data_IF_944011402296
#
_entry.id   IF_944011402296
#
_cell.length_a   1.000
_cell.length_b   1.000
_cell.length_c   1.000
_cell.angle_alpha   90.00
_cell.angle_beta   90.00
_cell.angle_gamma   90.00
#
_symmetry.space_group_name_H-M   'P 1'
#
loop_
_entity.id
_entity.type
_entity.pdbx_description
1 polymer ?
#
# COMPACT_ATOMS: atom_id res chain seq x y z
N UNK A 1 22.94 27.72 -15.50
CA UNK A 1 23.41 26.30 -16.07
C UNK A 1 23.38 25.91 -14.01
N UNK A 2 22.18 24.38 -14.36
CA UNK A 2 22.37 23.84 -12.82
C UNK A 2 23.89 23.55 -12.47
N UNK A 3 24.67 23.68 -11.64
CA UNK A 3 25.47 23.03 -11.45
C UNK A 3 25.73 22.47 -10.11
N UNK A 4 25.92 21.37 -9.78
CA UNK A 4 26.34 20.64 -8.69
C UNK A 4 27.29 21.06 -7.64
N UNK A 5 27.32 21.10 -6.11
CA UNK A 5 27.95 21.47 -5.33
C UNK A 5 28.99 20.12 -4.83
N UNK A 6 30.03 20.43 -4.56
CA UNK A 6 31.35 18.81 -4.32
C UNK A 6 30.55 18.11 -3.44
N UNK A 7 29.80 18.74 -2.25
CA UNK A 7 28.67 18.32 -1.51
C UNK A 7 27.80 17.04 -2.00
N UNK A 8 27.24 17.57 -2.82
CA UNK A 8 26.14 16.98 -3.53
C UNK A 8 26.42 15.74 -4.28
N UNK A 9 27.80 16.15 -5.06
CA UNK A 9 28.30 14.94 -5.98
C UNK A 9 28.87 13.86 -4.87
N UNK A 10 29.98 14.14 -4.17
CA UNK A 10 30.11 12.99 -2.77
C UNK A 10 28.97 12.80 -2.48
N UNK A 11 27.89 13.17 -2.23
CA UNK A 11 26.79 12.60 -2.02
C UNK A 11 26.24 11.34 -2.62
N UNK A 12 26.27 11.60 -3.81
CA UNK A 12 25.67 11.21 -5.50
C UNK A 12 26.49 9.90 -5.51
N UNK A 13 27.89 9.76 -5.42
CA UNK A 13 28.98 9.17 -5.60
C UNK A 13 29.36 7.67 -4.45
N UNK A 14 28.43 8.40 -3.22
CA UNK A 14 28.05 7.67 -2.00
C UNK A 14 26.90 6.31 -1.91
N UNK A 15 25.56 7.06 -2.62
CA UNK A 15 24.48 6.64 -2.33
C UNK A 15 23.78 5.52 -3.88
N UNK A 16 24.62 5.78 -4.95
CA UNK A 16 24.51 5.70 -6.67
C UNK A 16 24.94 4.12 -6.34
N UNK A 17 24.36 3.07 -6.80
CA UNK A 17 24.83 1.66 -7.11
C UNK A 17 25.55 1.49 -8.63
N UNK A 18 25.24 2.65 -9.21
CA UNK A 18 25.59 2.56 -10.64
C UNK A 18 25.98 4.09 -11.23
N UNK A 19 25.98 4.63 -12.40
CA UNK A 19 26.30 5.65 -12.97
C UNK A 19 25.24 6.65 -12.73
N UNK A 20 25.49 7.68 -11.82
CA UNK A 20 24.25 8.68 -12.53
C UNK A 20 25.17 9.94 -13.18
N UNK A 21 23.93 10.32 -14.13
CA UNK A 21 24.04 11.88 -14.67
C UNK A 21 23.08 13.06 -14.47
N UNK A 22 24.19 14.01 -14.79
CA UNK A 22 23.05 15.46 -14.30
C UNK A 22 22.75 15.85 -16.06
N UNK A 23 21.45 16.08 -16.01
CA UNK A 23 20.47 16.62 -17.08
C UNK A 23 20.93 18.03 -16.99
N UNK A 24 21.63 18.62 -17.99
CA UNK A 24 22.43 20.09 -18.31
C UNK A 24 21.40 21.17 -18.43
N UNK A 25 20.17 20.69 -18.74
CA UNK A 25 19.15 21.69 -19.20
C UNK A 25 17.90 21.49 -19.04
N UNK A 26 17.75 20.40 -17.82
CA UNK A 26 16.90 20.31 -16.70
C UNK A 26 17.19 20.27 -15.05
N UNK A 27 18.48 20.28 -15.49
CA UNK A 27 18.39 20.54 -13.82
C UNK A 27 18.80 18.84 -12.93
N UNK A 28 17.92 18.20 -13.47
CA UNK A 28 18.06 16.34 -13.14
C UNK A 28 19.26 15.39 -13.16
N UNK A 29 18.83 15.02 -11.97
CA UNK A 29 19.78 14.05 -11.62
C UNK A 29 19.36 12.54 -12.20
N UNK A 30 20.06 11.86 -13.27
CA UNK A 30 19.39 10.47 -13.46
C UNK A 30 20.24 9.34 -13.15
N UNK A 31 19.83 8.29 -12.23
CA UNK A 31 20.35 7.67 -11.96
C UNK A 31 20.12 5.76 -13.10
N UNK A 32 21.74 5.37 -13.36
CA UNK A 32 21.34 4.20 -13.85
C UNK A 32 21.42 2.79 -13.16
N UNK A 33 20.72 2.42 -12.27
CA UNK A 33 20.99 1.59 -11.05
C UNK A 33 19.96 2.01 -9.96
N UNK A 34 20.66 1.83 -8.76
CA UNK A 34 19.91 1.53 -7.57
C UNK A 34 20.16 3.12 -7.14
N UNK A 35 19.61 3.99 -6.06
CA UNK A 35 20.05 4.93 -5.69
C UNK A 35 19.62 5.23 -3.84
N UNK A 36 21.07 4.84 -3.07
CA UNK A 36 20.86 4.41 -1.69
C UNK A 36 20.88 4.85 -0.40
N UNK A 37 19.77 6.09 -0.17
CA UNK A 37 20.24 6.87 0.98
C UNK A 37 19.34 6.49 2.01
N UNK A 38 19.15 5.79 2.49
CA UNK A 38 18.22 5.18 3.59
C UNK A 38 19.46 5.35 4.74
N UNK A 39 18.31 5.34 5.99
CA UNK A 39 19.02 5.79 7.18
C UNK A 39 19.81 6.23 7.60
N UNK A 40 20.12 7.78 7.32
CA UNK A 40 21.48 8.70 7.28
C UNK A 40 20.63 9.86 7.66
N UNK A 41 19.88 10.30 8.25
CA UNK A 41 19.30 11.37 9.42
C UNK A 41 19.08 12.45 8.26
N UNK A 42 18.80 12.30 7.16
CA UNK A 42 18.24 13.07 6.15
C UNK A 42 16.50 13.83 6.24
N UNK A 43 16.92 15.17 6.35
CA UNK A 43 15.72 16.12 6.07
C UNK A 43 14.85 16.49 4.68
N UNK A 44 15.83 15.78 3.70
CA UNK A 44 15.32 15.72 2.23
C UNK A 44 16.53 15.58 1.87
N UNK A 45 16.19 15.59 0.14
CA UNK A 45 17.47 15.46 -1.16
C UNK A 45 18.45 16.31 -1.26
N UNK A 46 18.94 16.46 -0.03
CA UNK A 46 20.15 18.09 -0.22
C UNK A 46 20.05 18.84 -0.89
N UNK A 47 18.91 19.18 -1.68
CA UNK A 47 18.78 20.05 -2.94
C UNK A 47 18.82 19.53 -3.86
N UNK A 48 19.31 18.39 -4.10
CA UNK A 48 19.71 17.46 -5.49
C UNK A 48 17.84 17.36 -5.83
N UNK A 49 17.51 17.25 -7.11
CA UNK A 49 16.77 17.09 -7.90
C UNK A 49 16.84 15.75 -8.93
N UNK A 50 15.82 14.58 -8.57
CA UNK A 50 16.31 13.45 -9.61
C UNK A 50 15.30 13.25 -10.70
N UNK A 51 15.81 13.00 -12.12
CA UNK A 51 14.55 12.75 -12.92
C UNK A 51 14.19 10.91 -12.64
N UNK A 52 15.30 10.09 -13.64
CA UNK A 52 14.87 8.57 -13.67
C UNK A 52 16.09 7.93 -12.58
N UNK A 53 15.50 7.18 -11.59
CA UNK A 53 16.28 5.93 -11.23
C UNK A 53 15.55 4.99 -12.10
N UNK A 54 16.63 3.57 -12.56
CA UNK A 54 16.26 2.54 -13.37
C UNK A 54 15.98 1.25 -12.79
N UNK A 55 17.13 1.45 -11.30
CA UNK A 55 16.57 0.78 -10.33
C UNK A 55 15.96 0.88 -8.84
N UNK A 56 16.23 0.62 -8.15
CA UNK A 56 15.07 1.12 -7.14
C UNK A 56 16.15 2.86 -5.68
N UNK A 57 14.69 3.26 -5.31
CA UNK A 57 15.23 4.62 -4.60
C UNK A 57 14.99 4.38 -3.24
N UNK A 58 16.10 4.20 -2.10
CA UNK A 58 15.77 4.03 -0.98
C UNK A 58 15.98 5.27 -0.17
N UNK A 59 14.94 5.87 0.16
CA UNK A 59 15.28 6.83 0.96
C UNK A 59 14.62 6.86 2.74
N UNK A 60 14.18 5.32 2.86
CA UNK A 60 13.58 4.90 3.90
C UNK A 60 14.23 5.26 5.70
N UNK A 61 13.63 5.23 6.34
CA UNK A 61 14.43 5.96 7.97
C UNK A 61 15.12 6.74 7.72
N UNK A 62 14.32 8.31 7.22
CA UNK A 62 15.22 9.08 7.79
C UNK A 62 14.28 10.04 8.45
N UNK A 63 14.79 11.60 8.47
CA UNK A 63 13.50 12.61 8.53
C UNK A 63 13.02 13.19 7.82
N UNK A 64 12.64 12.69 6.68
CA UNK A 64 12.35 13.46 5.50
C UNK A 64 10.54 13.62 5.62
N UNK A 65 10.63 15.04 5.56
CA UNK A 65 9.20 15.84 5.81
C UNK A 65 8.52 15.97 4.31
N UNK A 66 9.30 15.99 3.52
CA UNK A 66 8.81 16.55 2.11
C UNK A 66 9.57 15.28 0.72
N UNK A 67 8.68 15.16 -0.07
CA UNK A 67 9.29 14.47 -1.69
C UNK A 67 9.95 15.67 -2.11
N UNK A 68 9.92 16.62 -2.24
CA UNK A 68 10.61 17.75 -2.98
C UNK A 68 11.98 16.95 -3.23
N UNK A 69 12.35 16.88 -4.59
CA UNK A 69 13.32 16.67 -5.88
C UNK A 69 13.14 14.85 -5.63
N UNK A 70 12.43 14.23 -4.81
CA UNK A 70 12.23 12.88 -5.24
C UNK A 70 12.23 12.68 -6.63
N UNK A 71 12.87 11.41 -7.36
CA UNK A 71 12.56 11.09 -8.43
C UNK A 71 11.07 10.84 -9.01
N UNK A 72 11.33 11.29 -10.71
CA UNK A 72 9.85 11.74 -11.04
C UNK A 72 9.74 10.01 -11.64
N UNK A 73 10.52 9.40 -12.01
CA UNK A 73 10.08 7.66 -12.52
C UNK A 73 11.11 7.05 -11.42
N UNK A 74 10.49 5.78 -11.36
CA UNK A 74 11.55 4.45 -10.38
C UNK A 74 11.25 3.08 -11.48
N UNK A 75 12.24 2.93 -12.01
CA UNK A 75 12.03 1.71 -12.64
C UNK A 75 11.81 0.03 -11.41
N UNK A 76 12.51 -0.05 -10.60
CA UNK A 76 12.38 -0.70 -9.28
C UNK A 76 11.27 0.27 -8.29
N UNK A 77 11.43 -0.39 -7.07
CA UNK A 77 10.64 -0.08 -6.14
C UNK A 77 11.01 1.48 -5.24
N UNK A 78 10.31 1.98 -4.89
CA UNK A 78 10.63 3.22 -3.85
C UNK A 78 9.97 3.15 -2.36
N UNK A 79 11.39 3.35 -1.77
CA UNK A 79 11.15 3.21 -0.21
C UNK A 79 11.07 4.48 0.40
N UNK A 80 10.55 5.15 1.03
CA UNK A 80 10.50 5.76 1.72
C UNK A 80 9.43 6.36 3.30
N UNK A 81 9.37 4.57 3.66
CA UNK A 81 8.75 4.35 5.26
C UNK A 81 9.88 5.00 5.98
N UNK A 82 8.88 4.91 6.94
CA UNK A 82 9.93 5.31 8.55
C UNK A 82 9.97 6.66 8.43
N UNK A 83 9.45 7.43 8.24
CA UNK A 83 9.85 9.03 8.10
C UNK A 83 8.85 10.30 8.34
N UNK A 84 8.91 10.76 8.33
CA UNK A 84 8.00 12.67 8.90
C UNK A 84 6.81 13.13 7.73
N UNK A 85 7.08 12.41 6.79
CA UNK A 85 5.71 12.81 5.66
C UNK A 85 4.56 12.99 6.20
N UNK A 86 3.90 13.60 5.89
CA UNK A 86 2.62 14.35 6.01
C UNK A 86 1.91 14.70 4.04
N UNK A 87 2.29 14.21 3.44
CA UNK A 87 2.16 14.16 1.97
C UNK A 87 2.83 13.30 1.10
N UNK A 88 2.24 12.81 -0.18
CA UNK A 88 3.25 12.64 -0.97
C UNK A 88 3.20 13.13 -2.51
N UNK A 89 2.98 14.52 -2.04
CA UNK A 89 2.97 15.60 -2.91
C UNK A 89 4.26 15.37 -3.50
N UNK A 90 5.23 15.24 -4.65
CA UNK A 90 6.79 15.03 -5.30
C UNK A 90 7.32 13.84 -5.50
N UNK A 91 6.08 12.68 -4.64
CA UNK A 91 6.52 11.30 -5.43
C UNK A 91 6.70 11.00 -7.03
N UNK A 92 7.03 9.97 -7.21
CA UNK A 92 7.40 9.45 -8.45
C UNK A 92 5.74 9.19 -8.97
N UNK A 93 5.65 9.45 -9.80
CA UNK A 93 4.34 9.18 -10.63
C UNK A 93 4.47 7.42 -11.54
N UNK A 94 5.33 6.98 -11.58
CA UNK A 94 5.85 5.83 -12.03
C UNK A 94 6.63 5.15 -11.04
N UNK A 95 6.22 3.77 -11.14
CA UNK A 95 7.03 2.88 -9.82
C UNK A 95 6.84 1.36 -10.50
N UNK A 96 7.81 0.87 -10.78
CA UNK A 96 8.10 -0.34 -11.81
C UNK A 96 7.43 -1.52 -10.46
N UNK A 97 8.60 -1.22 -9.17
CA UNK A 97 7.86 -2.20 -8.06
C UNK A 97 7.59 -1.92 -7.33
N UNK A 98 7.44 -2.10 -5.84
CA UNK A 98 6.66 -1.66 -4.40
C UNK A 98 7.15 -0.11 -4.39
N UNK A 99 6.12 0.60 -4.13
CA UNK A 99 5.83 2.20 -3.35
C UNK A 99 5.68 1.65 -1.77
N UNK A 100 6.71 1.89 -1.31
CA UNK A 100 6.31 2.13 0.18
C UNK A 100 6.23 3.18 0.94
N UNK A 101 5.08 3.74 1.46
CA UNK A 101 5.16 4.85 2.54
C UNK A 101 4.85 4.60 4.06
N UNK A 102 4.34 3.16 4.24
CA UNK A 102 4.52 3.17 5.81
C UNK A 102 5.15 3.50 7.27
N UNK A 103 4.48 3.75 7.91
CA UNK A 103 5.23 4.34 9.19
C UNK A 103 5.63 5.70 8.75
N UNK A 104 4.56 6.86 8.19
CA UNK A 104 4.80 8.22 8.28
C UNK A 104 3.66 8.74 8.84
N UNK A 105 3.24 9.97 9.03
CA UNK A 105 2.52 10.69 9.39
C UNK A 105 1.26 11.38 8.46
N UNK A 106 1.15 9.89 7.08
CA UNK A 106 0.24 10.50 5.91
C UNK A 106 -1.35 10.93 6.57
N UNK A 107 -1.83 12.11 5.99
CA UNK A 107 -3.23 11.91 6.38
C UNK A 107 -4.58 12.03 4.87
N UNK A 108 -3.65 11.82 3.85
CA UNK A 108 -4.23 11.55 2.12
C UNK A 108 -3.05 10.79 1.38
N UNK A 109 -3.49 10.34 0.95
CA UNK A 109 -2.91 9.30 -0.48
C UNK A 109 -2.11 10.35 -1.84
N UNK A 110 -3.09 11.66 -1.80
CA UNK A 110 -2.97 12.71 -2.91
C UNK A 110 -1.36 12.67 -2.83
N UNK A 111 -1.14 12.59 -4.28
CA UNK A 111 0.31 12.73 -4.61
C UNK A 111 0.65 11.28 -4.63
N UNK A 112 -0.14 10.40 -4.72
CA UNK A 112 0.72 9.09 -5.09
C UNK A 112 0.64 8.57 -6.49
N UNK A 113 1.45 7.58 -6.84
CA UNK A 113 1.32 7.25 -8.00
C UNK A 113 0.25 6.25 -8.37
N UNK A 114 -0.20 6.93 -9.76
CA UNK A 114 -1.71 5.91 -10.59
C UNK A 114 -1.31 4.60 -10.53
N UNK A 115 -0.09 4.24 -10.65
CA UNK A 115 0.24 2.80 -11.52
C UNK A 115 1.32 2.08 -10.39
N UNK A 116 0.97 1.43 -10.04
CA UNK A 116 2.26 0.58 -8.69
C UNK A 116 2.25 -0.74 -9.53
N UNK A 117 3.60 -1.30 -9.59
CA UNK A 117 4.09 -2.57 -10.59
C UNK A 117 3.95 -3.83 -9.86
N UNK A 118 4.33 -3.72 -8.39
CA UNK A 118 4.01 -4.76 -7.06
C UNK A 118 3.21 -4.25 -6.09
N UNK A 119 3.96 -4.17 -5.01
CA UNK A 119 3.19 -3.91 -3.57
C UNK A 119 3.30 -2.36 -3.15
N UNK A 120 1.55 -1.87 -2.50
CA UNK A 120 1.89 0.02 -2.22
C UNK A 120 1.34 -0.62 -0.93
N UNK A 121 2.16 0.38 0.14
CA UNK A 121 2.15 -0.13 1.37
C UNK A 121 2.06 1.40 1.86
N UNK A 122 0.97 1.86 2.48
CA UNK A 122 0.79 3.00 3.45
C UNK A 122 0.59 3.04 5.05
N UNK A 123 0.84 1.50 5.38
CA UNK A 123 0.47 0.76 6.71
C UNK A 123 0.72 1.65 7.80
N UNK A 124 0.54 2.39 8.49
CA UNK A 124 0.92 2.74 10.02
C UNK A 124 1.16 4.14 9.67
N UNK A 125 -0.09 5.14 9.08
CA UNK A 125 -0.29 6.30 9.05
C UNK A 125 -1.50 6.91 9.39
N UNK A 126 -1.90 8.22 9.50
CA UNK A 126 -3.13 8.54 10.17
C UNK A 126 -4.14 8.83 8.87
N UNK A 127 -4.46 7.96 7.78
CA UNK A 127 -5.53 8.25 6.28
C UNK A 127 -6.96 7.95 7.10
N UNK A 128 -7.77 8.82 6.89
CA UNK A 128 -9.27 8.89 7.23
C UNK A 128 -9.52 8.25 5.96
N UNK A 129 -9.53 8.32 4.86
CA UNK A 129 -9.85 8.29 3.60
C UNK A 129 -9.17 7.46 2.66
N UNK A 130 -9.13 6.55 1.37
CA UNK A 130 -8.16 6.10 0.19
C UNK A 130 -7.76 7.37 -0.72
N UNK A 131 -8.73 8.01 -1.03
CA UNK A 131 -9.14 9.45 -1.65
C UNK A 131 -7.30 10.02 -2.15
N UNK A 132 -6.98 9.72 -3.30
CA UNK A 132 -6.01 9.73 -3.84
C UNK A 132 -4.88 8.12 -3.90
N UNK A 133 -5.30 6.99 -3.48
CA UNK A 133 -4.54 5.83 -3.79
C UNK A 133 -4.28 5.33 -5.46
N UNK A 134 -3.35 5.10 -5.55
CA UNK A 134 -3.30 3.90 -7.12
C UNK A 134 -4.09 3.77 -7.35
N UNK A 135 -4.83 3.99 -8.99
CA UNK A 135 -5.95 2.91 -9.41
C UNK A 135 -5.47 1.54 -9.93
N UNK A 136 -4.21 1.23 -10.31
CA UNK A 136 -3.75 -0.30 -10.61
C UNK A 136 -2.80 -0.57 -9.35
N UNK A 137 -2.48 -2.10 -8.57
CA UNK A 137 -1.68 -2.04 -7.79
C UNK A 137 -1.20 -3.78 -8.42
N UNK A 138 -0.77 -3.85 -9.00
CA UNK A 138 -0.37 -5.28 -9.43
C UNK A 138 -0.23 -6.35 -8.54
N UNK A 139 0.30 -6.02 -7.26
CA UNK A 139 0.11 -7.30 -6.05
C UNK A 139 -0.72 -7.11 -5.19
N UNK A 140 -0.04 -6.84 -4.17
CA UNK A 140 -0.99 -6.52 -2.42
C UNK A 140 -1.21 -5.07 -2.36
N UNK A 141 -2.56 -4.44 -1.97
CA UNK A 141 -2.60 -2.95 -1.59
C UNK A 141 -2.60 -2.72 -0.01
N UNK A 142 -2.01 -2.04 0.83
CA UNK A 142 -1.87 -2.54 2.42
C UNK A 142 -2.01 -1.03 2.89
N UNK A 143 -3.36 -1.23 3.55
CA UNK A 143 -3.81 0.74 4.65
C UNK A 143 -3.97 -0.14 6.07
N UNK A 144 -3.54 -1.17 6.79
CA UNK A 144 -3.65 -1.57 7.70
C UNK A 144 -3.16 -0.39 9.05
N UNK A 145 -3.45 -0.74 10.23
CA UNK A 145 -2.83 0.35 11.44
C UNK A 145 -2.90 2.03 10.76
N UNK A 146 -4.27 2.07 10.41
CA UNK A 146 -5.18 3.81 10.08
C UNK A 146 -6.35 3.70 10.81
N UNK A 147 -6.68 5.17 10.38
CA UNK A 147 -8.19 5.92 11.00
C UNK A 147 -9.21 5.53 9.41
N UNK A 148 -8.91 4.93 8.75
CA UNK A 148 -10.24 4.36 7.71
C UNK A 148 -11.50 4.52 8.50
N UNK A 149 -12.68 5.14 8.10
CA UNK A 149 -13.62 4.45 8.21
C UNK A 149 -15.08 4.32 7.25
N UNK A 150 -14.20 4.07 6.12
CA UNK A 150 -14.43 3.36 4.78
C UNK A 150 -13.56 3.07 3.89
N UNK A 151 -13.82 2.13 2.75
CA UNK A 151 -12.48 2.06 1.84
C UNK A 151 -13.55 2.74 0.65
N UNK A 152 -13.77 3.87 0.47
CA UNK A 152 -13.78 5.25 -0.50
C UNK A 152 -13.06 5.51 -0.81
N UNK A 153 -12.66 5.41 -1.79
CA UNK A 153 -11.20 6.17 -3.21
C UNK A 153 -9.90 4.60 -3.10
N UNK A 154 -10.50 3.09 -2.82
CA UNK A 154 -9.30 2.48 -2.89
C UNK A 154 -9.34 2.29 -4.42
N UNK A 155 -8.09 1.34 -4.52
CA UNK A 155 -7.73 0.88 -5.65
C UNK A 155 -8.84 0.70 -6.55
N UNK A 156 -9.12 0.63 -7.94
CA UNK A 156 -10.01 0.12 -8.80
C UNK A 156 -9.21 -1.74 -8.95
N UNK A 157 -8.35 -1.47 -9.38
CA UNK A 157 -7.48 -3.25 -9.22
C UNK A 157 -6.39 -3.57 -8.50
N UNK A 158 -6.33 -4.22 -7.79
CA UNK A 158 -5.37 -4.94 -6.68
C UNK A 158 -5.19 -6.74 -7.51
N UNK A 159 -3.99 -6.90 -8.19
CA UNK A 159 -3.85 -8.08 -8.29
C UNK A 159 -3.97 -9.60 -7.93
N UNK A 160 -3.43 -8.38 -5.99
CA UNK A 160 -3.18 -10.28 -5.21
C UNK A 160 -4.45 -9.83 -3.90
N UNK A 161 -3.85 -9.41 -2.85
CA UNK A 161 -4.29 -9.15 -1.55
C UNK A 161 -4.48 -8.13 -1.21
N UNK A 162 -5.63 -7.14 0.08
CA UNK A 162 -5.75 -5.98 0.16
C UNK A 162 -6.34 -6.21 1.86
N UNK A 163 -5.39 -5.39 2.58
CA UNK A 163 -5.06 -5.20 4.06
C UNK A 163 -5.59 -4.25 4.51
N UNK A 164 -6.62 -4.20 5.07
CA UNK A 164 -7.17 -3.26 5.72
C UNK A 164 -7.92 -3.07 7.18
N UNK A 165 -6.48 -3.98 7.77
CA UNK A 165 -7.15 -4.55 9.57
C UNK A 165 -6.43 -3.26 10.02
N UNK A 166 -7.15 -3.27 11.22
CA UNK A 166 -6.47 -2.25 12.77
C UNK A 166 -7.03 -0.95 12.23
N UNK A 167 -8.39 -0.62 11.35
CA UNK A 167 -8.59 0.64 11.56
C UNK A 167 -9.60 0.46 11.68
N UNK A 168 -11.02 1.82 12.16
CA UNK A 168 -12.13 2.15 11.99
C UNK A 168 -13.46 2.10 11.52
N UNK A 169 -13.23 1.16 10.39
CA UNK A 169 -14.16 0.93 9.60
C UNK A 169 -15.64 0.69 9.93
N UNK A 170 -16.60 1.23 9.71
CA UNK A 170 -17.86 0.59 9.87
C UNK A 170 -18.72 0.34 8.62
N UNK A 171 -18.08 0.45 8.08
CA UNK A 171 -18.31 -0.11 6.45
C UNK A 171 -17.25 -0.94 5.64
N UNK A 172 -17.55 -1.88 4.19
CA UNK A 172 -16.76 -1.62 3.54
C UNK A 172 -16.82 -1.34 1.82
N UNK A 173 -18.09 -0.09 2.28
CA UNK A 173 -18.20 1.04 0.98
C UNK A 173 -17.14 1.06 0.52
N UNK A 174 -16.94 1.00 -0.87
CA UNK A 174 -15.36 1.39 -1.49
C UNK A 174 -14.50 0.30 -1.73
N UNK A 175 -15.01 -0.65 -1.19
CA UNK A 175 -13.59 -2.23 -1.38
C UNK A 175 -13.76 -2.50 -2.84
N UNK A 176 -12.72 -2.54 -3.18
CA UNK A 176 -12.47 -2.98 -4.76
C UNK A 176 -12.54 -4.57 -4.78
N UNK A 177 -13.87 -4.90 -5.77
CA UNK A 177 -14.71 -6.02 -6.25
C UNK A 177 -13.46 -6.82 -6.85
N UNK A 178 -12.32 -6.78 -7.68
CA UNK A 178 -11.78 -7.34 -7.81
C UNK A 178 -10.50 -8.01 -7.52
N UNK A 179 -10.65 -7.83 -6.04
CA UNK A 179 -9.52 -8.63 -5.69
C UNK A 179 -9.31 -9.98 -5.30
N UNK A 180 -8.45 -10.45 -5.52
CA UNK A 180 -8.46 -12.40 -5.87
C UNK A 180 -8.83 -12.72 -4.20
N UNK A 181 -9.98 -12.96 -4.20
CA UNK A 181 -10.01 -12.94 -2.52
C UNK A 181 -9.39 -13.93 -1.78
N UNK A 182 -8.29 -14.32 -1.93
CA UNK A 182 -7.78 -15.29 -0.82
C UNK A 182 -7.27 -14.46 0.34
N UNK A 183 -6.88 -13.58 0.24
CA UNK A 183 -5.75 -12.33 1.11
C UNK A 183 -6.84 -11.14 1.23
N UNK A 184 -8.23 -10.81 1.56
CA UNK A 184 -8.82 -9.64 1.95
C UNK A 184 -9.04 -9.70 3.92
N UNK A 185 -7.85 -8.79 3.93
CA UNK A 185 -7.75 -9.10 5.76
C UNK A 185 -8.68 -7.58 6.29
N UNK A 186 -9.15 -7.66 6.90
CA UNK A 186 -10.45 -6.52 7.84
C UNK A 186 -10.68 -6.54 9.56
N UNK A 187 -9.86 -7.55 9.97
CA UNK A 187 -9.82 -7.89 11.59
C UNK A 187 -9.53 -6.59 12.08
N UNK A 188 -9.70 -6.34 13.20
CA UNK A 188 -9.42 -5.12 14.04
C UNK A 188 -10.06 -3.83 13.84
N UNK A 189 -11.56 -4.36 12.69
CA UNK A 189 -12.31 -3.42 12.56
C UNK A 189 -13.61 -3.28 13.37
N UNK A 190 -14.70 -2.34 13.60
CA UNK A 190 -16.25 -2.43 13.88
C UNK A 190 -16.90 -2.85 13.18
N UNK A 191 -16.71 -2.98 11.91
CA UNK A 191 -17.42 -3.86 11.25
C UNK A 191 -18.69 -4.63 11.22
N UNK A 192 -20.26 -4.30 11.42
CA UNK A 192 -20.83 -5.95 11.56
C UNK A 192 -20.80 -6.91 10.86
N UNK A 193 -20.74 -8.09 11.58
CA UNK A 193 -21.16 -9.33 10.73
C UNK A 193 -22.15 -9.49 9.44
N UNK A 194 -23.45 -9.00 9.45
CA UNK A 194 -24.13 -8.64 8.30
C UNK A 194 -23.01 -7.33 7.31
N UNK A 195 -22.72 -6.61 7.90
CA UNK A 195 -21.81 -6.26 6.78
C UNK A 195 -20.69 -6.59 6.18
N UNK A 196 -20.31 -7.79 6.68
CA UNK A 196 -19.05 -8.76 6.06
C UNK A 196 -20.05 -9.59 5.33
N UNK A 197 -21.01 -10.10 5.66
CA UNK A 197 -21.89 -11.39 4.20
C UNK A 197 -22.40 -11.01 3.63
N UNK A 198 -23.02 -9.41 3.35
CA UNK A 198 -23.00 -8.67 2.79
C UNK A 198 -22.16 -8.53 1.43
N UNK A 199 -21.45 -7.95 1.79
CA UNK A 199 -20.08 -7.73 0.59
C UNK A 199 -19.51 -9.29 0.55
N UNK A 200 -18.99 -9.81 1.11
CA UNK A 200 -18.88 -11.56 0.18
C UNK A 200 -19.86 -11.94 -0.65
N UNK A 201 -20.72 -11.81 -0.19
CA UNK A 201 -21.76 -12.70 -1.28
C UNK A 201 -21.40 -11.44 -2.55
N UNK A 202 -21.53 -10.43 -2.21
CA UNK A 202 -21.26 -9.26 -3.66
C UNK A 202 -20.13 -9.17 -4.08
N UNK A 203 -19.27 -10.11 -4.13
CA UNK A 203 -17.83 -10.19 -4.46
C UNK A 203 -17.72 -11.73 -4.94
N UNK A 204 -18.13 -12.55 -4.33
CA UNK A 204 -18.13 -14.08 -4.03
C UNK A 204 -18.81 -14.82 -5.44
N UNK A 205 -19.90 -14.34 -6.38
CA UNK A 205 -20.65 -15.10 -7.37
C UNK A 205 -21.03 -16.47 -7.09
N UNK A 206 -20.76 -16.80 -5.43
CA UNK A 206 -20.95 -18.54 -4.90
C UNK A 206 -20.01 -19.36 -4.92
N UNK A 207 -19.06 -19.16 -5.56
CA UNK A 207 -17.87 -20.26 -5.46
C UNK A 207 -16.44 -19.53 -4.45
N UNK A 208 -16.14 -18.15 -4.03
CA UNK A 208 -15.16 -17.97 -3.23
C UNK A 208 -15.85 -17.71 -2.36
N UNK A 209 -16.47 -17.77 -1.89
CA UNK A 209 -17.52 -17.03 -0.56
C UNK A 209 -17.31 -18.25 0.59
N UNK A 210 -16.60 -19.48 -0.07
CA UNK A 210 -16.16 -20.81 1.03
C UNK A 210 -15.24 -20.57 1.51
N UNK A 211 -13.58 -20.20 0.58
CA UNK A 211 -12.23 -19.51 1.07
C UNK A 211 -12.51 -18.15 1.65
N UNK A 212 -13.09 -17.39 1.76
CA UNK A 212 -13.32 -16.29 2.04
C UNK A 212 -14.08 -16.06 3.51
N UNK A 213 -14.86 -16.89 3.51
CA UNK A 213 -15.06 -17.20 4.97
C UNK A 213 -14.44 -18.52 5.82
N UNK A 214 -13.62 -19.44 5.05
CA UNK A 214 -12.50 -20.02 6.47
C UNK A 214 -11.20 -18.94 6.79
N UNK A 215 -10.81 -17.67 5.54
CA UNK A 215 -10.06 -16.92 6.06
C UNK A 215 -10.30 -15.89 7.02
N UNK A 216 -11.50 -15.54 7.44
CA UNK A 216 -12.82 -14.98 7.67
C UNK A 216 -12.54 -15.46 9.56
N UNK A 217 -12.42 -17.07 9.34
CA UNK A 217 -12.11 -17.22 10.42
C UNK A 217 -11.18 -17.82 11.48
N UNK A 218 -9.99 -17.92 10.70
CA UNK A 218 -8.64 -17.92 11.02
C UNK A 218 -8.18 -16.62 11.92
N UNK A 219 -8.81 -16.04 11.72
CA UNK A 219 -8.37 -14.33 12.14
C UNK A 219 -9.96 -13.91 12.90
N UNK A 220 -10.82 -14.52 12.84
CA UNK A 220 -12.21 -14.13 13.90
C UNK A 220 -11.96 -14.94 15.18
N UNK A 221 -12.39 -14.43 16.43
CA UNK A 221 -12.52 -15.06 17.36
C UNK A 221 -13.90 -16.04 16.90
N UNK A 222 -13.79 -17.33 18.20
CA UNK A 222 -15.26 -18.09 18.21
C UNK A 222 -16.40 -17.24 18.36
N UNK A 223 -16.39 -16.67 19.23
CA UNK A 223 -17.24 -15.38 19.51
C UNK A 223 -18.02 -14.92 17.83
N UNK A 224 -17.01 -14.09 17.37
CA UNK A 224 -17.75 -13.13 16.10
C UNK A 224 -18.01 -14.22 14.95
N UNK A 225 -17.39 -15.64 14.80
CA UNK A 225 -17.84 -16.33 13.77
C UNK A 225 -19.76 -16.75 14.21
N UNK A 226 -19.74 -17.18 15.80
CA UNK A 226 -21.14 -16.99 15.85
C UNK A 226 -22.28 -15.91 15.48
N UNK A 227 -21.70 -15.05 15.08
CA UNK A 227 -22.51 -13.46 14.79
C UNK A 227 -22.87 -13.66 13.58
N UNK A 228 -21.84 -14.06 12.84
CA UNK A 228 -21.47 -14.28 11.15
C UNK A 228 -22.44 -15.50 10.19
N UNK A 229 -22.24 -16.49 11.74
CA UNK A 229 -23.14 -18.16 11.00
C UNK A 229 -24.12 -17.58 10.68
N UNK A 230 -25.38 -17.15 11.16
CA UNK A 230 -26.78 -17.33 11.07
C UNK A 230 -27.20 -16.59 9.36
N UNK A 231 -26.33 -15.27 9.36
CA UNK A 231 -26.31 -14.67 8.16
C UNK A 231 -26.30 -15.61 6.64
N UNK A 232 -25.47 -16.62 7.01
CA UNK A 232 -24.90 -16.99 5.82
C UNK A 232 -26.04 -17.73 4.98
N UNK A 233 -26.46 -16.98 3.32
CA UNK A 233 -27.19 -17.79 3.08
C UNK A 233 -27.48 -19.71 2.76
N UNK A 234 -28.10 -20.18 2.90
CA UNK A 234 -28.32 -21.53 2.70
C UNK A 234 -28.13 -22.03 1.74
N UNK A 235 -27.99 -21.77 0.32
CA UNK A 235 -27.18 -22.32 -0.62
C UNK A 235 -25.68 -22.39 0.18
N UNK A 236 -25.09 -21.74 0.69
CA UNK A 236 -23.43 -21.91 0.82
C UNK A 236 -23.32 -22.65 1.93
N UNK A 237 -24.18 -23.52 2.71
CA UNK A 237 -23.81 -23.65 3.84
C UNK A 237 -23.31 -24.93 3.67
N UNK A 238 -23.14 -26.42 2.73
CA UNK A 238 -22.88 -27.25 2.18
C UNK A 238 -21.41 -26.98 2.47
N UNK A 239 -20.59 -25.84 2.11
CA UNK A 239 -19.45 -25.26 1.65
C UNK A 239 -18.99 -24.86 3.62
N UNK A 240 -20.06 -24.51 4.19
CA UNK A 240 -19.41 -24.35 5.68
C UNK A 240 -19.67 -25.53 5.80
N UNK A 241 -20.40 -26.74 5.97
CA UNK A 241 -19.98 -27.96 6.59
C UNK A 241 -19.02 -28.99 6.32
N UNK A 242 -18.23 -28.71 4.89
CA UNK A 242 -16.87 -28.70 4.25
C UNK A 242 -15.70 -28.78 5.27
N UNK A 243 -16.10 -27.23 5.85
CA UNK A 243 -14.34 -26.72 6.79
C UNK A 243 -14.97 -27.48 7.96
N UNK A 244 -16.18 -28.09 8.53
CA UNK A 244 -16.04 -28.51 9.44
C UNK A 244 -15.26 -30.43 9.44
N UNK A 245 -15.42 -30.90 7.97
CA UNK A 245 -14.19 -32.04 7.87
C UNK A 245 -12.61 -31.78 7.77
N UNK A 246 -12.37 -30.38 8.26
CA UNK A 246 -10.37 -29.83 8.29
C UNK A 246 -11.04 -29.75 9.57
N UNK A 247 -11.54 -29.96 10.23
CA UNK A 247 -11.33 -29.30 12.26
C UNK A 247 -11.71 -28.34 12.15
N UNK A 248 -11.94 -27.42 11.55
CA UNK A 248 -12.31 -26.41 11.39
C UNK A 248 -13.16 -25.54 12.53
N UNK A 249 -14.47 -26.67 12.85
CA UNK A 249 -15.56 -26.44 13.36
C UNK A 249 -15.70 -27.06 15.10
N UNK A 250 -14.39 -27.27 15.38
CA UNK A 250 -14.67 -28.23 16.94
C UNK A 250 -14.14 -26.94 17.85
#
# INVERSE_FOLDING_TARGET
>A
MTTLTKKQINWLDKCASGIWTLNPKTGLVDVKGTFDCSDRGLKGFKGVKFGVVTGDFWCNYNLITSLEGAPQEVGGSFYCDGNSLTSLEGAPQKVGGDFNCAYNSLTSLEGAPQKVGVDFKCSYNQLTSLVGSPREVGRNFRCDENRLISLVGAPQEVGRGFDCEYNRLTSLEGATLNVRLELFRSCGNPVSGKTLVAIFEKMCGGHSFVIAAASLRNEMSKTSWKFIAPHIPDAIQPGVSMLGRFGLFN
#
